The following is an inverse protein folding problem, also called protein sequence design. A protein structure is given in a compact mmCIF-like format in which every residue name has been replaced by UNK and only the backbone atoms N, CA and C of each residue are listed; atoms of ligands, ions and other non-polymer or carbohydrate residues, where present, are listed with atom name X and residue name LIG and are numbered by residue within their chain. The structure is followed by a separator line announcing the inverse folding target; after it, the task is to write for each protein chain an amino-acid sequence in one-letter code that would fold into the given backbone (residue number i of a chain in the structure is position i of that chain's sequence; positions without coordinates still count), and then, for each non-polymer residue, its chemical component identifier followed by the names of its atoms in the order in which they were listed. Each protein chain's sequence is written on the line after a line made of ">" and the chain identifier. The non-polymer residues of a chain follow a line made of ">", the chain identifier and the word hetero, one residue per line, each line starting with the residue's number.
data_IF_643658942314
#
_entry.id   IF_643658942314
#
_cell.length_a   1.000
_cell.length_b   1.000
_cell.length_c   1.000
_cell.angle_alpha   90.00
_cell.angle_beta   90.00
_cell.angle_gamma   90.00
#
_symmetry.space_group_name_H-M   'P 1'
#
loop_
_entity.id
_entity.type
_entity.pdbx_description
1 polymer ?
#
# COMPACT_ATOMS: atom_id res chain seq x y z
N UNK A 1 -14.72 -26.21 1.37
CA UNK A 1 -14.02 -24.85 -0.18
C UNK A 1 -14.44 -23.40 0.48
N UNK A 2 -13.81 -22.78 -0.12
CA UNK A 2 -13.21 -21.34 0.07
C UNK A 2 -15.04 -20.87 -0.58
N UNK A 3 -15.28 -19.82 -0.04
CA UNK A 3 -16.72 -19.38 -0.46
C UNK A 3 -15.93 -18.17 -0.78
N UNK A 4 -16.93 -17.02 -1.85
CA UNK A 4 -16.82 -15.89 -2.21
C UNK A 4 -16.64 -14.89 -0.53
N UNK A 5 -16.78 -15.48 0.03
CA UNK A 5 -16.85 -14.74 1.38
C UNK A 5 -15.09 -14.63 1.76
N UNK A 6 -14.78 -15.30 1.56
CA UNK A 6 -13.25 -16.05 2.52
C UNK A 6 -12.39 -15.51 1.49
N UNK A 7 -12.18 -15.39 0.14
CA UNK A 7 -11.51 -15.17 -0.73
C UNK A 7 -11.65 -13.21 -0.78
N UNK A 8 -12.67 -13.06 -0.36
CA UNK A 8 -12.78 -11.26 0.12
C UNK A 8 -12.13 -11.26 0.80
N UNK A 9 -11.82 -11.35 2.03
CA UNK A 9 -11.46 -11.19 3.45
C UNK A 9 -9.90 -11.56 3.07
N UNK A 10 -9.28 -12.65 2.46
CA UNK A 10 -7.96 -12.73 1.71
C UNK A 10 -7.35 -11.90 1.04
N UNK A 11 -8.49 -10.74 0.08
CA UNK A 11 -7.81 -9.79 -0.95
C UNK A 11 -7.65 -8.48 0.11
N UNK A 12 -8.30 -8.11 1.22
CA UNK A 12 -8.30 -7.04 2.08
C UNK A 12 -7.18 -7.48 2.90
N UNK A 13 -7.03 -8.88 3.57
CA UNK A 13 -5.50 -8.97 4.17
C UNK A 13 -4.21 -9.30 3.19
N UNK A 14 -4.40 -9.46 1.88
CA UNK A 14 -3.16 -9.29 1.44
C UNK A 14 -2.70 -7.93 0.40
N UNK A 15 -3.78 -7.06 0.81
CA UNK A 15 -3.74 -5.82 0.16
C UNK A 15 -2.99 -5.05 1.22
N UNK A 16 -3.30 -5.50 2.42
CA UNK A 16 -2.57 -4.69 3.39
C UNK A 16 -1.23 -5.65 4.44
N UNK A 17 -1.34 -6.86 3.91
CA UNK A 17 -0.04 -7.59 3.81
C UNK A 17 0.87 -7.05 2.76
N UNK A 18 0.98 -7.00 1.46
CA UNK A 18 1.88 -6.13 0.47
C UNK A 18 2.01 -4.36 0.91
N UNK A 19 0.79 -3.76 1.51
CA UNK A 19 1.40 -2.72 1.88
C UNK A 19 2.61 -2.47 3.02
N UNK A 20 2.39 -3.53 3.67
CA UNK A 20 3.67 -3.49 5.02
C UNK A 20 4.65 -3.87 4.79
N UNK A 21 4.35 -5.41 3.89
CA UNK A 21 5.97 -6.30 3.93
C UNK A 21 6.45 -6.53 2.57
N UNK A 22 5.23 -5.92 1.27
CA UNK A 22 5.79 -6.03 -0.45
C UNK A 22 5.61 -7.45 -0.47
N UNK A 23 4.91 -8.16 0.33
CA UNK A 23 4.72 -10.01 0.08
C UNK A 23 4.02 -9.78 -1.27
N UNK A 24 4.81 -10.75 -1.95
CA UNK A 24 4.01 -11.27 -3.19
C UNK A 24 2.61 -12.00 -3.37
N UNK A 25 1.63 -12.16 -3.77
CA UNK A 25 0.33 -12.56 -4.22
C UNK A 25 0.73 -14.50 -4.04
N UNK A 26 1.53 -15.29 -4.42
CA UNK A 26 2.65 -16.17 -4.81
C UNK A 26 2.89 -16.80 -3.30
N UNK A 27 3.81 -15.80 -2.87
CA UNK A 27 4.08 -16.09 -1.13
C UNK A 27 2.71 -16.10 0.14
N UNK A 28 2.12 -14.89 -0.41
CA UNK A 28 0.68 -15.15 0.37
C UNK A 28 0.04 -16.36 0.35
N UNK A 29 -0.22 -16.58 -0.84
CA UNK A 29 -0.87 -17.47 -1.28
C UNK A 29 0.04 -19.11 -0.48
N UNK A 30 0.56 -19.33 -0.26
CA UNK A 30 1.58 -20.83 0.21
C UNK A 30 1.43 -19.92 1.58
N UNK A 31 1.39 -18.95 1.93
CA UNK A 31 1.49 -18.92 3.80
C UNK A 31 -0.04 -19.21 4.41
N UNK A 32 -1.09 -18.52 3.04
CA UNK A 32 -2.33 -18.90 4.18
C UNK A 32 -3.11 -20.50 3.32
N UNK A 33 -2.50 -20.98 2.66
CA UNK A 33 -3.14 -22.05 2.32
C UNK A 33 -3.91 -21.88 1.36
N UNK A 34 -3.81 -21.14 0.35
CA UNK A 34 -4.70 -20.58 -0.51
C UNK A 34 -4.64 -20.86 -1.47
N UNK A 35 -5.53 -21.66 -2.69
CA UNK A 35 -5.10 -22.42 -3.93
C UNK A 35 -4.80 -21.20 -4.60
N UNK A 36 -3.62 -21.20 -5.56
CA UNK A 36 -3.56 -20.31 -6.33
C UNK A 36 -4.84 -19.96 -7.70
N UNK A 37 -4.91 -20.96 -8.10
CA UNK A 37 -5.60 -21.59 -9.20
C UNK A 37 -6.94 -21.10 -8.88
N UNK A 38 -7.58 -20.95 -7.37
CA UNK A 38 -8.78 -20.57 -6.74
C UNK A 38 -8.83 -18.69 -6.92
N UNK A 39 -8.03 -18.27 -6.26
CA UNK A 39 -8.11 -16.90 -5.84
C UNK A 39 -7.55 -16.24 -7.17
N UNK A 40 -7.15 -16.66 -8.30
CA UNK A 40 -6.32 -15.30 -9.15
C UNK A 40 -7.97 -15.65 -10.21
N UNK A 41 -8.35 -16.92 -10.06
CA UNK A 41 -10.16 -16.78 -11.14
C UNK A 41 -11.15 -15.34 -10.09
N UNK A 42 -11.10 -15.99 -9.19
CA UNK A 42 -11.83 -14.82 -8.02
C UNK A 42 -11.66 -13.70 -8.28
N UNK A 43 -9.84 -13.13 -8.08
CA UNK A 43 -9.63 -11.70 -8.45
C UNK A 43 -10.28 -11.30 -9.88
N UNK A 44 -9.86 -12.18 -10.55
CA UNK A 44 -10.08 -11.18 -11.94
C UNK A 44 -11.77 -11.30 -12.24
N UNK A 45 -12.66 -12.11 -11.84
CA UNK A 45 -13.90 -11.60 -11.67
C UNK A 45 -14.33 -10.62 -10.82
N UNK A 46 -14.12 -10.28 -9.54
CA UNK A 46 -14.29 -9.71 -8.41
C UNK A 46 -13.70 -8.10 -9.52
N UNK A 47 -12.39 -8.10 -9.95
CA UNK A 47 -11.46 -6.69 -10.69
C UNK A 47 -12.36 -6.27 -11.68
N UNK A 48 -12.95 -7.03 -12.39
CA UNK A 48 -14.15 -7.15 -13.49
C UNK A 48 -15.71 -6.15 -13.25
N UNK A 49 -16.34 -6.54 -11.87
CA UNK A 49 -17.34 -6.15 -11.23
C UNK A 49 -16.96 -5.02 -10.52
N UNK A 50 -15.66 -4.82 -10.31
CA UNK A 50 -15.31 -3.51 -9.21
C UNK A 50 -15.50 -2.52 -10.42
N UNK A 51 -16.79 -1.75 -10.21
CA UNK A 51 -17.04 -0.26 -10.93
C UNK A 51 -15.72 0.62 -10.69
N UNK A 52 -15.05 1.74 -10.96
CA UNK A 52 -14.02 2.32 -10.39
C UNK A 52 -14.95 3.18 -9.83
N UNK A 53 -15.49 4.04 -9.07
CA UNK A 53 -16.48 5.08 -8.62
C UNK A 53 -15.22 6.12 -8.37
N UNK A 54 -15.43 6.91 -9.16
CA UNK A 54 -14.82 8.28 -9.15
C UNK A 54 -15.60 9.27 -8.54
N UNK A 55 -15.43 9.79 -6.93
CA UNK A 55 -15.83 10.71 -6.01
C UNK A 55 -15.70 11.67 -6.27
N UNK A 56 -16.54 12.54 -7.36
CA UNK A 56 -15.97 14.13 -7.49
C UNK A 56 -16.43 15.07 -6.66
N UNK A 57 -15.54 14.97 -4.76
CA UNK A 57 -15.92 15.72 -3.99
C UNK A 57 -14.56 15.65 -3.32
N UNK A 58 -13.83 16.56 -3.45
CA UNK A 58 -12.78 17.36 -2.76
C UNK A 58 -13.03 17.43 -1.56
N UNK A 59 -13.29 16.57 -0.33
CA UNK A 59 -13.85 17.25 1.13
C UNK A 59 -12.96 18.58 0.86
N UNK A 60 -13.51 19.79 0.77
CA UNK A 60 -12.83 20.95 1.32
C UNK A 60 -12.38 20.69 3.09
N UNK A 61 -11.45 20.36 3.04
CA UNK A 61 -11.01 20.67 4.29
C UNK A 61 -11.33 22.25 4.83
N UNK A 62 -12.38 22.84 5.58
CA UNK A 62 -12.77 24.16 5.98
C UNK A 62 -11.57 24.09 7.70
N UNK A 63 -10.79 25.09 7.02
CA UNK A 63 -10.15 25.66 7.69
C UNK A 63 -10.06 25.62 9.05
N UNK A 64 -9.33 24.87 9.58
CA UNK A 64 -8.62 25.25 11.00
C UNK A 64 -7.28 26.14 10.96
N UNK A 65 -7.42 27.27 11.50
CA UNK A 65 -6.29 28.20 11.43
C UNK A 65 -4.97 27.99 11.77
N UNK A 66 -3.86 28.39 11.09
CA UNK A 66 -2.90 28.83 12.02
C UNK A 66 -2.17 28.38 12.81
N UNK A 67 -0.89 27.34 12.45
CA UNK A 67 0.50 27.78 13.76
C UNK A 67 1.45 26.92 12.47
N UNK A 68 2.21 27.64 11.82
CA UNK A 68 3.30 27.12 11.32
C UNK A 68 3.74 27.62 12.76
N UNK A 69 5.09 26.70 12.77
CA UNK A 69 6.55 27.58 13.58
C UNK A 69 7.34 26.88 12.09
N UNK A 70 7.82 27.59 11.12
CA UNK A 70 9.19 28.23 11.12
C UNK A 70 10.77 26.80 10.63
N UNK A 71 11.29 27.00 9.61
CA UNK A 71 12.10 26.28 9.04
C UNK A 71 13.39 26.77 10.03
N UNK A 72 13.90 25.67 10.76
CA UNK A 72 15.55 26.15 10.62
C UNK A 72 15.96 24.74 10.83
N UNK A 73 16.66 23.84 9.83
CA UNK A 73 17.85 22.73 9.64
C UNK A 73 18.99 23.93 9.99
N UNK A 74 19.80 23.74 11.19
CA UNK A 74 21.12 24.34 11.64
C UNK A 74 21.39 23.63 12.78
N UNK A 75 22.32 22.99 12.85
CA UNK A 75 23.57 22.23 12.49
C UNK A 75 24.10 20.87 13.52
N UNK A 76 24.30 20.18 12.73
CA UNK A 76 26.08 20.04 12.48
C UNK A 76 26.78 18.79 12.60
N UNK A 77 27.84 18.38 12.28
CA UNK A 77 28.45 17.52 12.49
C UNK A 77 28.81 16.35 10.56
N UNK A 78 29.80 16.83 9.72
CA UNK A 78 30.80 16.55 9.76
C UNK A 78 31.14 14.60 10.11
N UNK A 79 31.61 14.17 8.32
CA UNK A 79 32.75 13.91 8.50
C UNK A 79 33.10 13.03 7.12
N UNK A 80 34.25 13.83 6.38
CA UNK A 80 35.11 12.57 5.54
C UNK A 80 34.64 11.45 4.77
N UNK A 81 34.41 11.21 3.50
CA UNK A 81 36.47 11.60 2.82
C UNK A 81 35.98 11.44 1.04
N UNK A 82 37.19 12.19 0.31
CA UNK A 82 37.43 11.17 -1.16
C UNK A 82 37.96 12.06 -1.65
N UNK A 83 39.70 12.51 -1.60
CA UNK A 83 40.74 12.31 -2.51
C UNK A 83 40.03 12.24 -4.18
N UNK A 84 41.03 13.19 -4.60
CA UNK A 84 42.02 12.75 -5.76
C UNK A 84 41.35 14.18 -7.09
N UNK A 85 42.31 14.98 -6.89
CA UNK A 85 42.97 15.27 -8.47
C UNK A 85 43.24 15.62 -9.46
N UNK A 86 43.76 16.33 -10.09
CA UNK A 86 44.19 16.80 -11.21
C UNK A 86 44.29 18.25 -11.27
#
# INVERSE_FOLDING_TARGET
>A
MYSSADLERFYFQHKTETLLHGESLQSFCVKNAVPYNLFHKWYKDTRNKIVSVQVDGIPCDEEMDDISPTVDSLKSSDSTDKLSLS
#
